data_IF_451141836252
#
_entry.id   IF_451141836252
#
_cell.length_a   1.000
_cell.length_b   1.000
_cell.length_c   1.000
_cell.angle_alpha   90.00
_cell.angle_beta   90.00
_cell.angle_gamma   90.00
#
_symmetry.space_group_name_H-M   'P 1'
#
loop_
_entity.id
_entity.type
_entity.pdbx_description
1 polymer ?
#
# COMPACT_ATOMS: atom_id res chain seq x y z
N UNK A 1 16.03 -11.24 3.25
CA UNK A 1 15.84 -10.85 1.92
C UNK A 1 16.08 -10.26 0.70
N UNK A 2 16.72 -10.19 -0.20
CA UNK A 2 17.41 -9.24 -1.42
C UNK A 2 16.05 -9.20 -2.03
N UNK A 3 15.92 -7.71 -2.48
CA UNK A 3 14.84 -7.27 -3.42
C UNK A 3 15.79 -6.45 -4.53
N UNK A 4 15.60 -6.45 -5.68
CA UNK A 4 16.75 -5.50 -6.66
C UNK A 4 15.65 -4.21 -6.69
N UNK A 5 16.20 -3.23 -6.55
CA UNK A 5 15.76 -2.09 -6.91
C UNK A 5 16.57 -1.18 -7.71
N UNK A 6 15.42 -0.23 -8.71
CA UNK A 6 16.55 1.16 -9.19
C UNK A 6 15.81 2.11 -8.79
N UNK A 7 16.39 3.28 -8.89
CA UNK A 7 16.07 4.89 -8.20
C UNK A 7 16.38 5.91 -9.07
N UNK A 8 14.92 5.83 -9.62
CA UNK A 8 15.43 7.27 -10.97
C UNK A 8 15.22 8.76 -9.48
N UNK A 9 14.91 8.57 -8.40
CA UNK A 9 14.50 10.20 -7.85
C UNK A 9 15.82 10.46 -7.47
N UNK A 10 15.99 11.90 -7.10
CA UNK A 10 16.30 12.64 -5.90
C UNK A 10 16.35 12.06 -5.01
N UNK A 11 15.68 11.12 -4.19
CA UNK A 11 15.45 10.92 -2.89
C UNK A 11 16.54 9.42 -2.50
N UNK A 12 16.78 9.34 -1.38
CA UNK A 12 17.12 8.38 -0.68
C UNK A 12 16.39 7.00 -1.09
N UNK A 13 16.81 5.81 -0.74
CA UNK A 13 16.55 4.16 -0.94
C UNK A 13 15.39 4.22 0.30
N UNK A 14 14.31 3.89 0.35
CA UNK A 14 13.57 3.25 1.09
C UNK A 14 14.16 2.79 2.55
N UNK A 15 13.70 3.48 3.57
CA UNK A 15 14.23 3.09 4.65
C UNK A 15 12.95 2.32 5.98
N UNK A 16 13.76 1.63 6.63
CA UNK A 16 12.65 1.50 8.37
C UNK A 16 13.43 2.18 9.05
N UNK A 17 12.65 2.88 9.79
CA UNK A 17 12.97 3.96 10.30
C UNK A 17 13.71 3.20 11.71
N UNK A 18 13.15 2.02 12.37
CA UNK A 18 13.80 1.26 13.02
C UNK A 18 13.20 0.14 13.15
N UNK A 19 14.94 -0.85 13.90
CA UNK A 19 14.64 -2.35 13.41
C UNK A 19 13.57 -3.28 13.85
N UNK A 20 12.74 -2.76 14.26
CA UNK A 20 11.33 -3.06 14.35
C UNK A 20 10.11 -2.96 13.72
N UNK A 21 10.82 -1.72 12.61
CA UNK A 21 9.53 -1.58 11.36
C UNK A 21 9.37 -2.83 10.60
N UNK A 22 8.04 -2.78 10.08
CA UNK A 22 7.53 -3.46 9.33
C UNK A 22 7.18 -3.10 7.91
N UNK A 23 7.33 -1.77 7.67
CA UNK A 23 7.73 -0.94 6.59
C UNK A 23 8.57 0.36 6.48
N UNK A 24 9.06 0.24 5.03
CA UNK A 24 10.31 1.32 4.80
C UNK A 24 9.60 2.27 4.10
N UNK A 25 9.72 3.73 4.59
CA UNK A 25 9.00 4.79 4.40
C UNK A 25 9.60 4.91 2.86
N UNK A 26 8.27 5.67 1.91
CA UNK A 26 8.70 5.67 0.42
C UNK A 26 8.35 7.73 -0.11
N UNK A 27 8.98 8.34 -0.80
CA UNK A 27 8.81 9.36 -0.59
C UNK A 27 8.57 9.77 -2.23
N UNK A 28 7.74 10.97 -2.29
CA UNK A 28 7.05 11.57 -3.57
C UNK A 28 8.19 12.25 -4.32
N UNK A 29 8.57 12.00 -5.50
CA UNK A 29 9.46 12.24 -6.54
C UNK A 29 8.86 13.55 -7.32
N UNK A 30 7.65 14.24 -7.16
CA UNK A 30 6.91 15.15 -7.88
C UNK A 30 6.33 16.20 -6.36
N UNK A 31 5.80 17.23 -6.94
CA UNK A 31 5.15 18.12 -5.96
C UNK A 31 3.53 17.99 -6.68
N UNK A 32 2.61 18.07 -5.83
CA UNK A 32 0.76 18.04 -5.96
C UNK A 32 -0.14 18.73 -4.90
N UNK A 33 -0.58 19.12 -5.09
CA UNK A 33 -1.85 19.52 -4.30
C UNK A 33 -2.87 18.58 -4.56
N UNK A 34 -3.36 17.90 -3.30
CA UNK A 34 -4.79 16.90 -3.66
C UNK A 34 -5.73 17.84 -2.71
N UNK A 35 -6.96 18.25 -3.73
CA UNK A 35 -7.90 19.12 -3.42
C UNK A 35 -8.75 17.96 -2.48
N UNK A 36 -9.66 18.58 -1.38
CA UNK A 36 -10.58 17.53 -0.73
C UNK A 36 -11.40 17.25 -1.57
N UNK A 37 -11.69 15.84 -1.17
CA UNK A 37 -12.42 14.88 -1.61
C UNK A 37 -11.43 14.31 -3.26
N UNK A 38 -10.50 14.96 -3.67
CA UNK A 38 -9.58 14.37 -4.79
C UNK A 38 -8.56 13.67 -4.12
N UNK A 39 -8.04 12.88 -5.38
CA UNK A 39 -7.15 11.58 -5.47
C UNK A 39 -5.97 12.19 -6.45
N UNK A 40 -4.75 12.24 -6.58
CA UNK A 40 -3.87 12.03 -7.34
C UNK A 40 -2.90 10.62 -7.48
N UNK A 41 -2.39 10.33 -8.47
CA UNK A 41 -1.18 9.46 -8.72
C UNK A 41 0.40 10.07 -8.33
N UNK A 42 1.15 10.05 -7.29
CA UNK A 42 2.19 10.28 -6.79
C UNK A 42 3.32 9.15 -7.53
N UNK A 43 4.23 9.83 -8.22
CA UNK A 43 5.24 9.23 -8.70
C UNK A 43 6.61 9.26 -7.53
N UNK A 44 7.09 7.98 -7.27
CA UNK A 44 8.12 7.99 -6.59
C UNK A 44 9.46 7.82 -7.58
N UNK A 45 9.72 7.55 -8.57
CA UNK A 45 10.90 6.62 -9.36
C UNK A 45 11.16 5.77 -8.89
N UNK A 46 10.66 4.79 -8.25
CA UNK A 46 11.08 3.16 -7.82
C UNK A 46 10.54 2.44 -9.08
N UNK A 47 11.33 1.73 -8.76
CA UNK A 47 11.39 0.47 -9.47
C UNK A 47 12.16 -0.76 -8.98
N UNK A 48 10.88 -2.32 -8.89
CA UNK A 48 11.66 -3.14 -8.11
C UNK A 48 11.72 -4.43 -8.78
N UNK A 49 12.66 -5.29 -8.32
CA UNK A 49 12.21 -6.58 -8.54
C UNK A 49 11.92 -7.72 -7.53
N UNK A 50 10.75 -8.23 -7.07
CA UNK A 50 10.67 -8.87 -6.16
C UNK A 50 10.70 -10.36 -6.70
N UNK A 51 11.05 -11.46 -5.61
CA UNK A 51 11.70 -12.28 -6.04
C UNK A 51 9.82 -13.47 -5.64
N UNK A 52 9.69 -14.05 -6.43
CA UNK A 52 8.49 -15.10 -6.97
C UNK A 52 8.29 -15.65 -5.60
N UNK A 53 6.90 -15.60 -5.48
CA UNK A 53 6.33 -15.70 -3.96
C UNK A 53 5.96 -14.73 -3.08
N UNK A 54 6.31 -13.23 -3.61
CA UNK A 54 6.27 -12.74 -2.48
C UNK A 54 5.51 -11.42 -3.41
N UNK A 55 5.06 -10.45 -2.49
CA UNK A 55 4.93 -8.78 -2.96
C UNK A 55 4.88 -7.82 -2.50
N UNK A 56 4.92 -6.53 -2.88
CA UNK A 56 5.16 -5.27 -2.13
C UNK A 56 3.61 -4.80 -1.85
N UNK A 57 3.38 -4.61 -0.29
CA UNK A 57 2.14 -4.11 -0.18
C UNK A 57 2.49 -2.50 0.04
N UNK A 58 1.57 -1.35 -0.64
CA UNK A 58 1.93 -0.13 -0.72
C UNK A 58 0.45 0.41 0.57
N UNK A 59 0.85 0.97 1.75
CA UNK A 59 0.15 1.10 2.56
C UNK A 59 -0.04 2.47 3.32
N UNK A 60 -0.64 3.22 3.71
CA UNK A 60 -0.71 4.82 4.45
C UNK A 60 0.02 4.59 5.87
N UNK A 61 0.26 5.82 5.70
CA UNK A 61 1.20 6.34 6.89
C UNK A 61 -0.32 6.92 8.03
N UNK A 62 -0.01 6.02 9.21
CA UNK A 62 -0.87 6.35 10.42
C UNK A 62 -0.56 8.27 10.70
N UNK A 63 0.64 8.50 10.86
CA UNK A 63 0.44 10.60 10.50
C UNK A 63 -0.21 11.02 9.64
N UNK A 64 -0.02 10.74 8.42
CA UNK A 64 -1.21 11.52 7.34
C UNK A 64 -2.34 11.33 7.69
N UNK A 65 -2.56 9.70 8.07
CA UNK A 65 -4.33 9.70 7.70
C UNK A 65 -4.81 10.52 9.35
N UNK A 66 -4.26 10.37 10.06
CA UNK A 66 -4.93 10.49 11.67
C UNK A 66 -4.94 12.45 11.40
N UNK A 67 -3.99 12.76 11.01
CA UNK A 67 -3.46 14.73 11.07
C UNK A 67 -4.25 15.26 10.03
N UNK A 68 -4.36 14.62 8.10
CA UNK A 68 -4.63 15.22 7.38
C UNK A 68 -5.82 14.32 7.11
N UNK A 69 -5.91 13.24 7.48
CA UNK A 69 -6.74 12.34 6.71
C UNK A 69 -6.34 11.53 5.01
N UNK A 70 -5.14 11.71 4.88
CA UNK A 70 -4.42 11.12 3.86
C UNK A 70 -4.35 9.60 3.67
N UNK A 71 -4.80 8.99 2.76
CA UNK A 71 -4.57 7.69 2.87
C UNK A 71 -4.18 7.02 1.48
N UNK A 72 -3.93 5.72 1.13
CA UNK A 72 -3.84 5.35 -0.04
C UNK A 72 -4.95 4.65 -0.77
N UNK A 73 -5.42 5.08 -1.37
CA UNK A 73 -7.00 4.87 -2.11
C UNK A 73 -7.10 3.49 -2.36
N UNK A 74 -6.17 2.67 -2.66
CA UNK A 74 -6.31 1.22 -3.31
C UNK A 74 -5.82 0.13 -1.98
N UNK A 75 -6.01 0.98 -0.70
CA UNK A 75 -5.08 0.22 0.04
C UNK A 75 -5.74 -1.21 0.46
N UNK A 76 -4.89 -1.87 0.86
CA UNK A 76 -3.19 -2.38 -0.01
C UNK A 76 -3.10 -2.54 -1.02
N UNK A 77 -2.25 -1.34 -1.60
CA UNK A 77 -2.20 -1.32 -3.22
C UNK A 77 -1.07 -2.82 -3.81
N UNK A 78 -1.40 -3.24 -4.15
CA UNK A 78 -0.21 -4.27 -4.86
C UNK A 78 0.89 -4.15 -5.87
N UNK A 79 2.34 -4.90 -5.20
CA UNK A 79 3.20 -4.77 -5.97
C UNK A 79 3.39 -5.89 -6.41
N UNK A 80 2.92 -6.85 -7.56
CA UNK A 80 2.95 -8.03 -8.13
C UNK A 80 5.01 -8.42 -8.09
N UNK A 81 5.30 -9.42 -8.59
CA UNK A 81 7.13 -9.99 -8.35
C UNK A 81 7.36 -9.79 -9.93
N UNK A 82 6.30 -9.96 -10.57
CA UNK A 82 6.77 -9.51 -12.32
C UNK A 82 5.98 -8.25 -12.33
N UNK A 83 5.86 -7.47 -11.97
CA UNK A 83 5.97 -5.96 -12.28
C UNK A 83 6.82 -5.12 -12.64
N UNK A 84 7.29 -4.87 -13.76
CA UNK A 84 8.68 -3.72 -13.45
C UNK A 84 8.68 -1.87 -13.91
N UNK A 85 7.35 -1.57 -13.98
CA UNK A 85 6.99 -0.34 -14.16
C UNK A 85 7.42 0.03 -12.88
N UNK A 86 7.12 1.66 -12.57
CA UNK A 86 7.25 2.66 -12.07
C UNK A 86 6.40 2.46 -10.55
N UNK A 87 6.53 2.37 -9.28
CA UNK A 87 5.90 2.35 -8.17
C UNK A 87 5.37 3.93 -8.30
N UNK A 88 4.14 3.48 -8.42
CA UNK A 88 2.96 4.65 -8.24
C UNK A 88 2.11 4.45 -6.98
N UNK A 89 1.68 5.95 -6.30
CA UNK A 89 1.14 5.98 -5.01
C UNK A 89 -0.05 6.63 -5.37
N UNK A 90 -1.47 6.05 -5.55
CA UNK A 90 -2.65 6.44 -5.16
C UNK A 90 -3.12 7.21 -3.69
N UNK A 91 -2.88 9.01 -3.85
CA UNK A 91 -3.50 9.11 -2.63
C UNK A 91 -4.64 9.42 -2.61
N UNK A 92 -5.40 9.71 -1.14
CA UNK A 92 -6.64 10.39 -1.64
C UNK A 92 -6.87 11.60 -0.39
N UNK A 93 -7.30 12.31 -0.17
CA UNK A 93 -7.68 13.53 0.46
C UNK A 93 -9.23 13.13 1.18
N UNK A 94 -9.28 12.70 2.50
CA UNK A 94 -10.43 12.92 3.31
C UNK A 94 -10.11 13.52 4.34
N UNK A 95 -9.36 14.71 3.94
CA UNK A 95 -9.54 16.00 5.04
C UNK A 95 -10.47 16.96 4.37
N UNK A 96 -10.14 17.85 4.83
CA UNK A 96 -11.10 19.56 4.65
C UNK A 96 -10.45 20.68 4.14
N UNK A 97 -9.60 20.44 4.06
CA UNK A 97 -8.28 21.47 3.65
C UNK A 97 -7.33 20.54 2.13
N UNK A 98 -6.76 21.60 1.63
CA UNK A 98 -5.65 20.90 0.16
C UNK A 98 -4.95 20.30 1.04
N UNK A 99 -4.42 19.68 0.44
CA UNK A 99 -3.05 18.83 0.97
C UNK A 99 -1.42 18.84 -0.15
N UNK A 100 -0.89 19.79 0.24
CA UNK A 100 0.45 20.02 -0.15
C UNK A 100 1.41 18.54 -0.56
N UNK A 101 2.06 18.01 -1.38
CA UNK A 101 2.92 17.71 -1.21
C UNK A 101 4.36 17.63 -2.20
N UNK A 102 5.55 18.13 -1.49
CA UNK A 102 6.84 18.34 -1.97
C UNK A 102 7.79 16.92 -2.35
N UNK A 103 8.57 16.86 -2.83
CA UNK A 103 9.76 16.24 -3.24
C UNK A 103 10.00 15.75 -1.90
N UNK A 104 10.04 14.73 -2.03
CA UNK A 104 11.16 14.23 -0.32
C UNK A 104 10.01 14.02 0.59
N UNK A 105 8.59 14.33 0.35
CA UNK A 105 7.60 14.27 1.50
C UNK A 105 7.69 12.53 1.47
N UNK A 106 7.46 11.96 2.69
CA UNK A 106 6.80 10.72 3.22
C UNK A 106 5.53 10.23 2.86
N UNK A 107 5.24 9.63 1.98
CA UNK A 107 3.61 9.98 1.45
C UNK A 107 2.84 8.55 1.94
N UNK A 108 4.10 7.57 2.02
CA UNK A 108 3.36 5.77 2.14
C UNK A 108 4.04 5.02 2.73
N UNK A 109 3.97 3.83 2.97
CA UNK A 109 5.30 2.60 3.23
C UNK A 109 4.65 1.27 2.44
N UNK A 110 6.13 0.89 2.36
CA UNK A 110 5.94 -0.50 1.37
C UNK A 110 6.33 -1.61 2.41
N UNK A 111 5.53 -2.96 2.59
CA UNK A 111 6.19 -3.95 3.43
C UNK A 111 5.71 -5.22 2.31
N UNK A 112 7.12 -5.92 2.08
CA UNK A 112 7.28 -6.86 1.79
C UNK A 112 6.48 -7.99 2.31
N UNK A 113 5.69 -8.89 1.67
CA UNK A 113 4.92 -10.26 1.93
C UNK A 113 4.77 -11.10 1.04
N UNK A 114 4.77 -12.21 2.19
CA UNK A 114 4.61 -14.01 0.92
C UNK A 114 3.28 -13.93 0.57
N UNK A 115 3.08 -14.00 -0.69
CA UNK A 115 2.08 -14.60 -1.37
C UNK A 115 2.16 -16.17 -1.38
N UNK A 116 0.62 -16.60 -1.33
CA UNK A 116 -0.02 -18.03 -1.32
C UNK A 116 -1.10 -18.10 -2.81
N UNK A 117 -0.57 -18.62 -3.30
CA UNK A 117 -1.24 -19.23 -4.44
C UNK A 117 -2.56 -19.80 -4.25
N UNK A 118 -3.48 -19.18 -4.57
CA UNK A 118 -5.07 -20.03 -4.46
C UNK A 118 -5.46 -21.16 -5.87
N UNK A 119 -5.33 -22.50 -5.58
CA UNK A 119 -5.91 -23.56 -6.16
C UNK A 119 -7.34 -24.04 -6.03
N UNK A 120 -8.30 -23.01 -6.89
CA UNK A 120 -9.72 -22.93 -6.41
C UNK A 120 -10.31 -24.70 -7.57
N UNK A 121 -11.19 -25.70 -6.07
CA UNK A 121 -11.72 -26.21 -6.38
C UNK A 121 -13.06 -26.14 -6.72
N UNK A 122 -13.80 -26.27 -7.77
CA UNK A 122 -15.10 -25.43 -8.12
C UNK A 122 -16.08 -26.52 -7.28
N UNK A 123 -17.09 -26.36 -6.33
CA UNK A 123 -17.84 -27.22 -5.87
C UNK A 123 -18.89 -26.80 -5.69
N UNK A 124 -20.26 -27.47 -6.07
CA UNK A 124 -21.57 -27.28 -6.08
C UNK A 124 -22.17 -26.83 -4.43
N UNK A 125 -21.97 -26.86 -3.47
CA UNK A 125 -22.18 -26.37 -2.38
C UNK A 125 -20.67 -26.55 -1.39
N UNK A 126 -20.77 -25.62 -0.21
CA UNK A 126 -20.04 -26.06 1.28
C UNK A 126 -20.43 -26.77 2.10
N UNK A 127 -19.72 -27.37 2.63
CA UNK A 127 -20.15 -27.79 4.38
C UNK A 127 -20.34 -26.86 5.34
N UNK A 128 -21.68 -27.31 5.62
CA UNK A 128 -22.17 -26.22 6.31
C UNK A 128 -21.86 -25.99 7.86
N UNK A 129 -20.73 -27.14 8.39
CA UNK A 129 -20.90 -27.94 9.67
C UNK A 129 -20.21 -27.12 10.69
N UNK A 130 -20.08 -25.43 10.18
CA UNK A 130 -19.44 -24.66 11.54
C UNK A 130 -20.52 -23.79 12.24
N UNK A 131 -20.64 -23.57 13.83
CA UNK A 131 -21.07 -22.50 14.20
C UNK A 131 -21.34 -21.67 14.07
N UNK A 132 -20.32 -20.61 13.32
CA UNK A 132 -20.60 -19.56 12.54
C UNK A 132 -21.64 -19.32 11.27
N UNK A 133 -21.57 -20.47 10.87
CA UNK A 133 -22.39 -20.73 9.42
C UNK A 133 -22.22 -19.52 8.34
N UNK A 134 -23.65 -19.27 8.10
CA UNK A 134 -23.58 -18.14 6.93
C UNK A 134 -23.23 -16.44 7.69
N UNK A 135 -23.36 -16.59 9.10
CA UNK A 135 -23.74 -15.18 9.59
C UNK A 135 -22.16 -14.68 9.58
N UNK A 136 -22.81 -13.12 9.50
CA UNK A 136 -21.82 -12.24 8.98
C UNK A 136 -22.07 -10.86 9.40
N UNK A 137 -21.33 -9.56 8.78
CA UNK A 137 -21.83 -8.35 9.00
C UNK A 137 -21.94 -8.36 10.55
N UNK A 138 -21.57 -8.64 11.63
CA UNK A 138 -22.01 -7.69 13.35
C UNK A 138 -22.75 -9.04 13.54
N UNK A 139 -22.92 -9.92 12.99
CA UNK A 139 -23.97 -10.57 13.99
C UNK A 139 -23.68 -11.33 15.45
N UNK A 140 -22.40 -11.00 15.98
CA UNK A 140 -21.91 -11.46 17.01
C UNK A 140 -22.41 -10.27 17.97
N UNK A 141 -22.92 -9.29 17.64
CA UNK A 141 -23.00 -7.81 18.21
C UNK A 141 -21.82 -6.99 18.49
N UNK A 142 -22.12 -6.09 19.23
CA UNK A 142 -21.15 -4.89 19.75
C UNK A 142 -20.59 -5.02 21.05
#
# INVERSE_FOLDING_TARGET
MLVKIVNKSSNALPQFETGGSAGADIRSNQQAIIQPVGYELIKTGLFVEIPYGYEIQIRPRSGLAFKNGITVLNSPGTIDSDYRGEIGVILINHGTEPFDINVGDRIAQMVLSKVEHIQWHALGSLDSGTKRGEKGFGSTGK
#
